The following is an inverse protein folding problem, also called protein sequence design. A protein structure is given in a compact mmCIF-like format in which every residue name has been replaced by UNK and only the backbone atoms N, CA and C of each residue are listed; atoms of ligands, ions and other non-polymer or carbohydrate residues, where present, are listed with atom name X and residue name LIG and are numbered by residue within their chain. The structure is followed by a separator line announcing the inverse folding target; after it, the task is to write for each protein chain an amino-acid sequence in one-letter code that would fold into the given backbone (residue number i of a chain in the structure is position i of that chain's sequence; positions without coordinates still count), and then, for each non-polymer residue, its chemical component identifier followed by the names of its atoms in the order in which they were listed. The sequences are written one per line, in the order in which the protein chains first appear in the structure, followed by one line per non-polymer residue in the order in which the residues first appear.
data_IF_262419992758
#
_entry.id   IF_262419992758
#
_cell.length_a   1.000
_cell.length_b   1.000
_cell.length_c   1.000
_cell.angle_alpha   90.00
_cell.angle_beta   90.00
_cell.angle_gamma   90.00
#
_symmetry.space_group_name_H-M   'P 1'
#
loop_
_entity.id
_entity.type
_entity.pdbx_description
1 polymer ?
#
# COMPACT_ATOMS: atom_id res chain seq x y z
N UNK A 1 83.51 -2.60 -1.02
CA UNK A 1 82.38 -2.83 -0.68
C UNK A 1 81.42 -3.60 -0.55
N UNK A 2 80.71 -3.52 0.56
CA UNK A 2 80.17 -4.67 1.44
C UNK A 2 78.73 -4.47 1.02
N UNK A 3 78.09 -5.40 0.21
CA UNK A 3 76.43 -5.38 -0.46
C UNK A 3 76.08 -6.43 0.83
N UNK A 4 74.95 -5.38 1.43
CA UNK A 4 74.32 -6.73 2.40
C UNK A 4 72.80 -7.19 1.57
N UNK A 5 72.72 -8.58 1.37
CA UNK A 5 71.47 -9.04 1.38
C UNK A 5 69.95 -9.05 2.04
N UNK A 6 69.27 -8.05 1.90
CA UNK A 6 68.10 -8.05 3.20
C UNK A 6 66.96 -8.97 2.43
N UNK A 7 66.75 -10.12 3.05
CA UNK A 7 65.73 -10.80 2.70
C UNK A 7 64.02 -11.27 3.16
N UNK A 8 63.60 -10.36 2.62
CA UNK A 8 61.94 -10.20 2.90
C UNK A 8 60.99 -11.38 3.11
N UNK A 9 60.66 -11.67 3.67
CA UNK A 9 60.05 -12.78 3.77
C UNK A 9 58.67 -12.40 3.77
N UNK A 10 58.01 -12.57 2.31
CA UNK A 10 56.17 -11.72 2.22
C UNK A 10 55.87 -13.05 3.34
N UNK A 11 54.55 -12.89 3.86
CA UNK A 11 53.77 -13.39 4.75
C UNK A 11 52.28 -13.50 3.33
N UNK A 12 52.31 -14.62 2.98
CA UNK A 12 51.06 -14.31 2.73
C UNK A 12 49.91 -14.63 3.13
N UNK A 13 48.99 -13.48 3.48
CA UNK A 13 48.19 -13.60 4.30
C UNK A 13 46.63 -14.04 3.03
N UNK A 14 46.42 -15.37 3.51
CA UNK A 14 45.11 -16.09 3.23
C UNK A 14 44.10 -15.47 3.70
N UNK A 15 43.34 -14.45 2.67
CA UNK A 15 42.01 -13.77 3.36
C UNK A 15 40.71 -15.27 2.97
N UNK A 16 40.25 -15.74 3.71
CA UNK A 16 39.26 -17.13 3.72
C UNK A 16 37.79 -15.85 3.21
N UNK A 17 37.30 -16.20 2.36
CA UNK A 17 36.12 -15.32 1.58
C UNK A 17 34.70 -15.80 3.39
N UNK A 18 34.60 -14.79 4.05
CA UNK A 18 33.77 -14.47 4.98
C UNK A 18 32.58 -15.13 4.30
N UNK A 19 31.71 -16.31 5.16
CA UNK A 19 30.28 -15.98 4.27
C UNK A 19 29.65 -14.92 4.27
N UNK A 20 28.92 -14.73 3.36
CA UNK A 20 28.31 -13.15 2.91
C UNK A 20 26.81 -13.98 3.66
N UNK A 21 26.09 -13.32 5.07
CA UNK A 21 25.08 -12.36 5.85
C UNK A 21 24.14 -12.99 4.41
N UNK A 22 22.97 -13.24 4.38
CA UNK A 22 22.00 -13.35 3.07
C UNK A 22 21.79 -11.66 3.79
N UNK A 23 21.71 -10.83 2.34
CA UNK A 23 20.83 -9.32 3.00
C UNK A 23 20.00 -9.17 3.42
N UNK A 24 19.91 -8.26 4.47
CA UNK A 24 18.78 -8.32 5.40
C UNK A 24 17.62 -7.71 4.75
N UNK A 25 16.75 -8.29 4.71
CA UNK A 25 15.36 -7.85 4.24
C UNK A 25 14.41 -5.96 3.83
N UNK A 26 15.35 -6.28 2.60
CA UNK A 26 15.16 -4.99 1.94
C UNK A 26 13.55 -4.56 1.93
N UNK A 27 13.11 -3.42 3.13
CA UNK A 27 11.58 -3.42 2.79
C UNK A 27 11.68 -1.78 2.07
N UNK A 28 10.44 -2.24 0.62
CA UNK A 28 10.73 -1.50 -0.10
C UNK A 28 9.51 -0.21 0.30
N UNK A 29 10.04 0.78 0.30
CA UNK A 29 8.39 1.75 0.44
C UNK A 29 7.43 2.19 -0.59
N UNK A 30 6.49 1.89 -0.77
CA UNK A 30 5.27 2.06 -1.41
C UNK A 30 5.26 3.36 -1.69
N UNK A 31 5.07 4.39 -0.91
CA UNK A 31 4.72 5.86 -0.91
C UNK A 31 5.86 6.59 -0.13
N UNK A 32 6.10 7.39 -1.30
CA UNK A 32 7.29 8.72 -1.47
C UNK A 32 7.34 9.29 -0.29
N UNK A 33 5.58 9.77 0.09
CA UNK A 33 5.98 10.58 0.95
C UNK A 33 5.54 12.45 0.63
N UNK A 34 5.39 12.37 -1.12
CA UNK A 34 5.16 13.65 -1.56
C UNK A 34 4.28 13.98 -2.52
N UNK A 35 3.86 12.49 -3.41
CA UNK A 35 2.81 12.65 -4.66
C UNK A 35 2.17 11.03 -4.50
N UNK A 36 1.68 10.97 -5.45
CA UNK A 36 1.13 9.63 -6.38
C UNK A 36 1.71 8.72 -7.33
N UNK A 37 3.28 9.23 -7.61
CA UNK A 37 3.81 8.20 -8.68
C UNK A 37 3.85 6.95 -8.32
N UNK A 38 3.76 5.79 -9.30
CA UNK A 38 3.97 4.91 -8.63
C UNK A 38 2.17 4.23 -8.30
N UNK A 39 1.14 5.27 -8.18
CA UNK A 39 -0.12 4.62 -7.90
C UNK A 39 -0.49 5.03 -9.60
N UNK A 40 -2.17 4.05 -9.27
CA UNK A 40 -3.43 4.00 -10.21
C UNK A 40 -4.31 4.50 -9.69
N UNK A 41 -5.39 5.66 -10.19
CA UNK A 41 -6.44 5.55 -9.09
C UNK A 41 -7.75 5.77 -10.12
N UNK A 42 -8.48 4.64 -9.39
CA UNK A 42 -9.67 4.04 -10.05
C UNK A 42 -10.86 4.44 -9.02
N UNK A 43 -12.11 5.34 -9.53
CA UNK A 43 -12.95 5.52 -8.95
C UNK A 43 -14.37 4.77 -9.74
N UNK A 44 -15.23 4.49 -9.23
CA UNK A 44 -16.70 3.92 -9.91
C UNK A 44 -17.41 5.23 -10.25
N UNK A 45 -17.57 5.13 -11.76
CA UNK A 45 -18.09 6.07 -12.62
C UNK A 45 -17.62 6.82 -13.63
N UNK A 46 -16.13 6.74 -12.91
CA UNK A 46 -14.96 7.52 -13.45
C UNK A 46 -13.70 6.65 -14.71
N UNK A 47 -13.37 7.28 -15.67
CA UNK A 47 -12.35 6.68 -15.73
C UNK A 47 -11.04 6.73 -15.31
N UNK A 48 -9.76 5.70 -16.06
CA UNK A 48 -8.25 5.53 -15.05
C UNK A 48 -8.20 6.66 -15.15
N UNK A 49 -7.66 6.47 -13.39
CA UNK A 49 -6.48 7.94 -13.38
C UNK A 49 -7.05 9.30 -13.04
N UNK A 50 -8.63 9.52 -13.31
CA UNK A 50 -9.60 10.70 -13.03
C UNK A 50 -9.71 10.56 -11.66
N UNK A 51 -9.15 11.23 -10.99
CA UNK A 51 -9.10 12.05 -9.78
C UNK A 51 -10.58 13.12 -9.15
N UNK A 52 -11.38 12.23 -9.11
CA UNK A 52 -12.84 13.06 -8.91
C UNK A 52 -12.66 13.71 -7.57
N UNK A 53 -13.45 14.90 -7.51
CA UNK A 53 -13.24 15.39 -6.40
C UNK A 53 -12.08 15.47 -5.27
N UNK A 54 -10.84 15.13 -6.10
CA UNK A 54 -9.09 15.20 -5.52
C UNK A 54 -9.62 14.23 -4.19
N UNK A 55 -10.04 13.33 -4.34
CA UNK A 55 -10.50 11.90 -3.48
C UNK A 55 -8.75 11.44 -2.91
N UNK A 56 -8.03 10.76 -3.57
CA UNK A 56 -6.53 11.46 -3.17
C UNK A 56 -5.78 11.81 -3.32
N UNK A 57 -4.87 12.44 -2.23
CA UNK A 57 -4.03 13.50 -2.32
C UNK A 57 -2.82 13.35 -1.26
N UNK A 58 -1.95 13.66 -1.31
CA UNK A 58 -0.35 14.02 -0.15
C UNK A 58 -0.56 15.03 0.36
N UNK A 59 -0.89 15.52 1.80
CA UNK A 59 -0.63 16.34 2.33
C UNK A 59 -0.11 16.37 4.02
N UNK A 60 0.78 17.16 3.54
CA UNK A 60 1.67 16.84 4.93
C UNK A 60 2.76 15.81 4.86
N UNK A 61 3.02 15.17 4.01
CA UNK A 61 3.65 13.33 3.85
C UNK A 61 2.83 12.55 4.00
N UNK A 62 1.42 12.81 4.20
CA UNK A 62 0.22 12.11 4.55
C UNK A 62 -0.68 11.79 3.18
N UNK A 63 -0.24 10.35 2.96
CA UNK A 63 -1.49 9.79 1.81
C UNK A 63 -2.80 9.76 2.25
N UNK A 64 -3.85 10.68 1.55
CA UNK A 64 -5.01 10.97 2.02
C UNK A 64 -5.92 10.58 1.01
N UNK A 65 -7.05 9.04 1.55
CA UNK A 65 -8.41 8.84 0.75
C UNK A 65 -9.68 9.47 1.27
N UNK A 66 -10.12 10.45 0.97
CA UNK A 66 -11.14 11.43 1.84
C UNK A 66 -11.64 12.39 0.55
N UNK A 67 -13.09 12.31 1.30
CA UNK A 67 -14.24 12.84 0.39
C UNK A 67 -15.03 13.77 0.61
N UNK A 68 -14.24 14.77 1.38
CA UNK A 68 -14.86 15.95 1.97
C UNK A 68 -14.90 17.13 1.25
N UNK A 69 -14.56 16.90 -0.30
CA UNK A 69 -15.51 17.45 -1.61
C UNK A 69 -16.44 17.09 -2.66
N UNK A 70 -17.09 16.22 -1.14
CA UNK A 70 -18.35 15.34 -1.90
C UNK A 70 -19.77 16.32 -1.04
N UNK A 71 -20.33 16.70 -2.21
CA UNK A 71 -21.82 17.04 -1.41
C UNK A 71 -22.60 15.84 -0.55
N UNK A 72 -22.99 15.17 -1.82
CA UNK A 72 -23.11 13.46 -1.60
C UNK A 72 -22.53 12.28 -1.80
N UNK A 73 -22.04 11.08 -1.14
CA UNK A 73 -21.69 9.91 -2.01
C UNK A 73 -22.94 9.36 -3.08
N UNK A 74 -22.58 8.87 -3.84
CA UNK A 74 -23.48 8.11 -5.28
C UNK A 74 -23.21 6.64 -5.51
N UNK A 75 -22.01 6.61 -4.66
CA UNK A 75 -21.35 5.05 -5.27
C UNK A 75 -19.85 5.32 -5.69
N UNK A 76 -19.72 6.36 -6.06
CA UNK A 76 -17.83 6.50 -5.85
C UNK A 76 -16.77 6.00 -5.65
N UNK A 77 -17.15 4.69 -5.47
CA UNK A 77 -16.10 3.71 -4.31
C UNK A 77 -14.85 3.83 -5.06
N UNK A 78 -13.42 4.86 -4.71
CA UNK A 78 -12.36 5.00 -4.70
C UNK A 78 -10.84 3.65 -4.15
N UNK A 79 -10.37 3.73 -5.13
CA UNK A 79 -9.23 2.76 -4.85
C UNK A 79 -8.05 3.16 -5.51
N UNK A 80 -6.90 3.06 -4.72
CA UNK A 80 -5.29 3.40 -5.16
C UNK A 80 -4.63 2.02 -5.19
N UNK A 81 -4.14 2.01 -6.59
CA UNK A 81 -3.72 0.95 -7.03
C UNK A 81 -2.16 0.93 -6.98
N UNK A 82 -1.04 0.12 -6.76
CA UNK A 82 0.20 0.27 -7.34
C UNK A 82 0.35 -0.35 -8.66
N UNK A 83 0.92 0.66 -9.16
CA UNK A 83 1.61 -0.12 -10.75
C UNK A 83 2.28 -1.27 -11.19
N UNK A 84 3.10 -1.21 -9.98
CA UNK A 84 3.82 -2.96 -9.54
C UNK A 84 2.75 -3.74 -9.19
N UNK A 85 3.27 -4.79 -9.66
CA UNK A 85 2.85 -6.17 -9.18
C UNK A 85 3.60 -6.76 -7.97
N UNK A 86 2.93 -7.80 -7.35
CA UNK A 86 3.67 -8.32 -5.86
C UNK A 86 2.80 -9.61 -5.55
N UNK A 87 3.40 -10.67 -5.84
CA UNK A 87 3.62 -12.05 -5.06
C UNK A 87 3.42 -12.61 -3.91
N UNK A 88 4.70 -12.14 -3.33
CA UNK A 88 4.77 -12.61 -2.23
C UNK A 88 5.65 -11.80 -1.28
N UNK A 89 5.04 -10.77 0.14
CA UNK A 89 5.25 -9.81 0.61
C UNK A 89 4.59 -9.57 1.96
N UNK A 90 5.05 -9.40 2.90
CA UNK A 90 4.77 -8.89 4.18
C UNK A 90 4.77 -7.19 3.68
N UNK A 91 3.16 -6.58 3.93
CA UNK A 91 2.88 -5.43 3.99
C UNK A 91 2.60 -4.65 5.13
N UNK A 92 3.30 -3.39 5.03
CA UNK A 92 3.21 -2.82 6.73
C UNK A 92 2.66 -1.80 6.20
N UNK A 93 1.32 -1.14 6.91
CA UNK A 93 0.75 -0.45 6.95
C UNK A 93 0.35 0.52 7.94
N UNK A 94 0.87 2.08 8.13
CA UNK A 94 0.37 2.89 9.44
C UNK A 94 -1.20 3.44 8.51
N UNK A 95 -2.05 3.70 9.85
CA UNK A 95 -3.60 4.32 9.05
C UNK A 95 -3.76 4.88 10.74
N UNK A 96 -4.02 5.58 9.77
CA UNK A 96 -5.82 6.43 11.00
C UNK A 96 -7.06 7.07 10.07
N UNK A 97 -7.88 7.03 11.37
CA UNK A 97 -9.66 7.81 10.45
C UNK A 97 -9.11 9.11 11.00
N UNK A 98 -9.85 10.17 9.93
CA UNK A 98 -9.97 11.40 10.74
C UNK A 98 -11.23 12.00 9.69
N UNK A 99 -12.19 13.22 10.32
CA UNK A 99 -13.05 13.89 9.18
C UNK A 99 -14.43 13.38 10.24
N UNK A 100 -15.30 13.69 9.28
CA UNK A 100 -16.38 12.96 8.91
C UNK A 100 -17.03 12.29 7.84
N UNK A 101 -18.20 11.13 8.14
CA UNK A 101 -18.73 10.66 6.59
C UNK A 101 -19.73 11.48 5.95
N UNK A 102 -18.98 11.59 4.81
CA UNK A 102 -19.93 12.26 3.54
C UNK A 102 -21.31 11.85 3.41
N UNK A 103 -21.98 12.78 3.26
CA UNK A 103 -23.93 12.56 3.09
C UNK A 103 -23.99 11.34 2.15
N UNK A 104 -25.05 10.53 2.74
CA UNK A 104 -24.92 9.43 1.61
C UNK A 104 -24.22 8.37 1.52
N UNK A 105 -23.27 8.32 2.31
CA UNK A 105 -22.11 6.97 2.67
C UNK A 105 -22.91 6.02 2.89
N UNK A 106 -22.61 4.80 3.11
CA UNK A 106 -23.57 3.73 3.27
C UNK A 106 -23.59 3.31 4.95
N UNK A 107 -24.31 2.86 5.83
CA UNK A 107 -24.20 2.72 7.25
C UNK A 107 -22.24 2.22 7.68
N UNK A 108 -22.39 1.35 6.87
CA UNK A 108 -21.11 -0.03 7.41
C UNK A 108 -19.70 1.34 6.98
N UNK A 109 -19.86 2.23 6.00
CA UNK A 109 -18.68 2.52 5.57
C UNK A 109 -17.75 4.15 6.82
N UNK A 110 -18.66 4.00 7.94
CA UNK A 110 -18.04 5.08 9.24
C UNK A 110 -16.58 4.65 9.25
N UNK A 111 -15.42 5.15 9.17
CA UNK A 111 -14.34 4.85 9.94
C UNK A 111 -13.82 3.23 9.01
N UNK A 112 -14.22 3.44 7.65
CA UNK A 112 -13.99 1.76 7.12
C UNK A 112 -13.14 1.95 6.00
N UNK A 113 -12.17 1.30 5.71
CA UNK A 113 -11.28 1.43 4.85
C UNK A 113 -10.29 -0.37 4.51
N UNK A 114 -9.41 -0.60 3.40
CA UNK A 114 -8.99 -1.66 3.42
C UNK A 114 -7.70 -1.75 2.51
N UNK A 115 -6.72 -2.78 2.59
CA UNK A 115 -5.68 -3.01 1.87
C UNK A 115 -6.36 -3.86 0.66
N UNK A 116 -6.50 -3.83 -0.34
CA UNK A 116 -7.18 -4.52 -1.36
C UNK A 116 -5.88 -5.36 -1.87
N UNK A 117 -5.74 -6.83 -1.53
CA UNK A 117 -4.43 -7.58 -1.85
C UNK A 117 -4.88 -9.02 -2.84
N UNK A 118 -3.79 -8.73 -3.79
CA UNK A 118 -3.88 -9.91 -4.80
C UNK A 118 -5.10 -9.14 -5.63
N UNK A 119 -5.40 -8.30 -6.19
CA UNK A 119 -6.40 -7.25 -6.27
C UNK A 119 -6.33 -7.68 -8.21
N UNK A 120 -7.49 -7.34 -9.17
CA UNK A 120 -7.21 -7.45 -10.40
C UNK A 120 -6.60 -6.11 -10.39
N UNK A 121 -5.96 -5.77 -11.61
CA UNK A 121 -5.23 -4.70 -11.91
C UNK A 121 -6.53 -3.47 -12.50
N UNK A 122 -6.03 -2.27 -12.17
CA UNK A 122 -7.05 -1.07 -12.56
C UNK A 122 -7.22 -0.84 -13.80
N UNK A 123 -6.78 -1.16 -15.14
CA UNK A 123 -7.14 -1.11 -16.22
C UNK A 123 -8.29 -1.91 -16.70
N UNK A 124 -7.91 -3.08 -15.73
CA UNK A 124 -9.40 -4.32 -16.49
C UNK A 124 -10.57 -4.27 -15.22
N UNK A 125 -10.39 -3.39 -14.20
CA UNK A 125 -11.98 -2.83 -13.71
C UNK A 125 -12.96 -2.29 -14.98
N UNK A 126 -13.92 -2.53 -14.32
CA UNK A 126 -15.12 -1.65 -15.32
C UNK A 126 -15.03 -0.40 -15.02
N UNK A 127 -15.76 0.87 -15.69
CA UNK A 127 -15.88 1.99 -14.97
C UNK A 127 -16.74 2.12 -14.16
N UNK A 128 -18.35 1.48 -13.47
CA UNK A 128 -19.16 1.33 -12.83
C UNK A 128 -18.61 0.67 -11.90
N UNK A 129 -17.32 -0.37 -12.03
CA UNK A 129 -17.79 -1.46 -10.97
C UNK A 129 -17.10 -0.35 -9.58
N UNK A 130 -17.59 -1.37 -8.37
CA UNK A 130 -17.29 -0.66 -7.05
C UNK A 130 -15.92 -0.90 -6.39
N UNK A 131 -15.84 -2.32 -6.69
CA UNK A 131 -14.98 -2.92 -6.20
C UNK A 131 -13.50 -3.83 -6.97
N UNK A 132 -12.33 -3.38 -7.22
CA UNK A 132 -11.66 -4.85 -7.49
C UNK A 132 -11.93 -5.71 -6.97
N UNK A 133 -11.79 -7.30 -8.10
CA UNK A 133 -11.67 -8.29 -7.60
C UNK A 133 -10.90 -8.84 -6.61
N UNK A 134 -10.76 -9.19 -5.48
CA UNK A 134 -9.62 -9.27 -4.61
C UNK A 134 -9.82 -9.96 -2.94
N UNK A 135 -9.04 -10.21 -2.28
CA UNK A 135 -9.37 -9.87 -0.48
C UNK A 135 -8.83 -9.09 -0.20
N UNK A 136 -9.62 -8.70 0.98
CA UNK A 136 -9.65 -7.38 1.68
C UNK A 136 -9.15 -7.50 2.94
N UNK A 137 -8.03 -7.08 3.38
CA UNK A 137 -7.84 -6.94 4.99
C UNK A 137 -8.20 -5.59 5.39
N UNK A 138 -8.96 -5.74 6.08
CA UNK A 138 -10.27 -4.36 6.48
C UNK A 138 -9.50 -3.55 7.35
N UNK A 139 -9.98 -2.53 7.53
CA UNK A 139 -9.22 -1.14 8.33
C UNK A 139 -10.48 -0.63 9.01
N UNK A 140 -10.36 -0.99 10.39
CA UNK A 140 -11.71 -0.13 11.10
C UNK A 140 -11.05 0.85 11.98
N UNK A 141 -11.61 2.00 12.38
CA UNK A 141 -11.32 2.70 12.92
C UNK A 141 -12.60 2.32 14.39
N UNK A 142 -12.41 2.55 15.36
CA UNK A 142 -13.41 2.87 16.86
C UNK A 142 -14.51 3.77 16.45
N UNK A 143 -15.40 3.66 16.86
CA UNK A 143 -16.63 4.18 16.39
C UNK A 143 -17.49 4.72 17.84
N UNK A 144 -17.33 5.07 18.56
CA UNK A 144 -18.77 5.89 20.13
C UNK A 144 -17.84 4.83 21.01
N UNK A 145 -18.14 4.27 21.82
CA UNK A 145 -17.69 3.79 23.09
C UNK A 145 -17.45 2.09 22.84
N UNK A 146 -18.32 1.15 21.54
CA UNK A 146 -18.62 -0.04 21.61
C UNK A 146 -16.81 -0.43 20.81
N UNK A 147 -16.40 -1.65 21.44
CA UNK A 147 -15.41 -2.25 20.62
C UNK A 147 -15.72 -2.92 19.45
N UNK A 148 -14.71 -2.50 18.48
CA UNK A 148 -14.84 -2.90 16.93
C UNK A 148 -13.70 -3.56 16.32
N UNK A 149 -13.85 -4.98 16.13
CA UNK A 149 -12.43 -5.40 15.71
C UNK A 149 -11.99 -5.02 14.12
N UNK A 150 -10.90 -5.16 14.07
CA UNK A 150 -10.48 -4.71 12.81
C UNK A 150 -9.27 -5.98 12.06
N UNK A 151 -9.29 -5.60 10.74
CA UNK A 151 -8.63 -7.00 10.12
C UNK A 151 -8.89 -8.10 10.02
N UNK A 152 -10.43 -7.84 9.31
CA UNK A 152 -11.60 -8.59 9.16
C UNK A 152 -11.46 -8.91 7.73
N UNK A 153 -11.88 -10.32 6.86
CA UNK A 153 -11.59 -10.44 5.66
C UNK A 153 -12.36 -9.96 4.91
N UNK A 154 -12.34 -9.80 3.52
CA UNK A 154 -13.70 -9.47 2.39
C UNK A 154 -13.20 -9.86 1.43
N UNK A 155 -14.02 -10.50 0.76
CA UNK A 155 -14.07 -10.65 -0.18
C UNK A 155 -14.63 -10.95 -2.00
N UNK A 156 -14.57 -9.41 -2.47
CA UNK A 156 -14.88 -8.76 -3.46
C UNK A 156 -14.38 -9.80 -4.40
N UNK A 157 -15.55 -10.32 -5.52
CA UNK A 157 -15.64 -11.00 -6.29
C UNK A 157 -14.27 -12.74 -6.08
N UNK A 158 -14.44 -12.82 -5.03
CA UNK A 158 -13.09 -14.01 -4.88
C UNK A 158 -14.23 -14.83 -3.79
N UNK A 159 -13.87 -15.85 -3.49
CA UNK A 159 -14.24 -17.08 -2.27
C UNK A 159 -12.82 -17.84 -1.63
N UNK A 160 -12.90 -17.71 -0.66
CA UNK A 160 -11.64 -18.80 0.25
C UNK A 160 -12.47 -20.15 0.38
N UNK A 161 -11.00 -20.95 -0.10
CA UNK A 161 -11.62 -22.63 0.32
C UNK A 161 -10.47 -22.91 1.12
N UNK A 162 -10.99 -23.60 2.02
CA UNK A 162 -9.91 -24.60 3.00
C UNK A 162 -9.30 -25.93 2.58
#
# INVERSE_FOLDING_TARGET
MKIHYFLILLLAITCKPTPQEPEKNEWIQLFNGKDLIGWNIKISGFVLNDNFNNTFRVEDGILKASYDQYDTFNGEFGHLITRETFSHYILRVEYRFVGEQVAGGPGWGIFNNGAMLHCQSAESMLLDQDFPVSIEAQFLGGYGEEERTTSNVCTPGTNIVM
#
